data_IF_902354595967
#
_entry.id   IF_902354595967
#
_cell.length_a   1.000
_cell.length_b   1.000
_cell.length_c   1.000
_cell.angle_alpha   90.00
_cell.angle_beta   90.00
_cell.angle_gamma   90.00
#
_symmetry.space_group_name_H-M   'P 1'
#
loop_
_entity.id
_entity.type
_entity.pdbx_description
1 polymer ?
#
# COMPACT_ATOMS: atom_id res chain seq x y z
N UNK A 1 -69.53 -35.59 -14.67
CA UNK A 1 -69.33 -34.17 -14.79
C UNK A 1 -68.37 -33.42 -14.83
N UNK A 2 -67.95 -32.84 -15.49
CA UNK A 2 -67.63 -31.56 -15.77
C UNK A 2 -66.85 -30.94 -14.97
N UNK A 3 -65.72 -30.23 -14.92
CA UNK A 3 -65.11 -29.54 -15.81
C UNK A 3 -63.52 -28.92 -15.67
N UNK A 4 -62.19 -28.80 -16.34
CA UNK A 4 -61.43 -28.20 -16.99
C UNK A 4 -61.54 -26.96 -16.94
N UNK A 5 -60.69 -26.19 -16.67
CA UNK A 5 -59.69 -25.61 -17.22
C UNK A 5 -58.16 -24.95 -16.52
N UNK A 6 -57.57 -24.63 -17.13
CA UNK A 6 -55.97 -23.99 -16.36
C UNK A 6 -56.34 -22.58 -17.24
N UNK A 7 -55.62 -21.52 -16.29
CA UNK A 7 -55.46 -20.54 -16.99
C UNK A 7 -54.15 -19.78 -17.05
N UNK A 8 -52.87 -19.65 -17.80
CA UNK A 8 -52.12 -19.07 -17.88
C UNK A 8 -52.41 -17.66 -18.04
N UNK A 9 -51.66 -16.59 -17.65
CA UNK A 9 -50.87 -15.01 -18.56
C UNK A 9 -49.91 -14.57 -17.98
N UNK A 10 -48.65 -14.40 -19.49
CA UNK A 10 -47.64 -14.29 -19.02
C UNK A 10 -47.55 -12.51 -18.67
N UNK A 11 -45.94 -12.54 -18.19
CA UNK A 11 -45.46 -11.19 -18.85
C UNK A 11 -45.92 -10.40 -18.82
N UNK A 12 -45.63 -9.02 -17.32
CA UNK A 12 -45.83 -7.52 -17.95
C UNK A 12 -44.36 -7.22 -17.03
N UNK A 13 -43.15 -6.98 -17.28
CA UNK A 13 -41.98 -6.30 -17.22
C UNK A 13 -42.05 -4.58 -17.15
N UNK A 14 -43.18 -4.29 -15.62
CA UNK A 14 -42.60 -2.75 -15.44
C UNK A 14 -41.46 -2.10 -15.31
N UNK A 15 -40.58 -2.10 -16.23
CA UNK A 15 -39.34 -0.79 -16.16
C UNK A 15 -39.60 0.50 -15.97
N UNK A 16 -39.89 1.13 -14.95
CA UNK A 16 -40.12 2.09 -14.20
C UNK A 16 -38.38 3.00 -14.74
N UNK A 17 -38.79 3.49 -16.03
CA UNK A 17 -37.43 4.42 -16.35
C UNK A 17 -37.29 5.61 -16.12
N UNK A 18 -36.73 6.32 -15.12
CA UNK A 18 -36.67 7.20 -14.12
C UNK A 18 -36.21 7.87 -15.18
N UNK A 19 -36.92 9.19 -15.96
CA UNK A 19 -36.12 10.00 -17.30
C UNK A 19 -36.29 10.97 -16.45
N UNK A 20 -34.66 11.35 -15.88
CA UNK A 20 -34.28 12.84 -15.55
C UNK A 20 -33.72 13.00 -16.85
N UNK A 21 -34.43 14.29 -16.96
CA UNK A 21 -34.20 15.51 -17.66
C UNK A 21 -33.10 16.27 -17.11
N UNK A 22 -31.98 16.52 -18.08
CA UNK A 22 -31.11 17.79 -17.89
C UNK A 22 -31.71 18.81 -17.85
N UNK A 23 -31.61 19.67 -17.01
CA UNK A 23 -32.10 21.15 -16.37
C UNK A 23 -30.44 21.49 -16.93
N UNK A 24 -30.42 22.76 -17.70
CA UNK A 24 -29.45 23.02 -18.50
C UNK A 24 -29.85 24.54 -18.12
N UNK A 25 -29.07 24.61 -16.46
CA UNK A 25 -28.80 25.99 -16.33
C UNK A 25 -28.59 26.42 -14.37
N UNK A 26 -27.08 25.87 -14.79
CA UNK A 26 -26.15 26.84 -13.71
C UNK A 26 -24.85 26.55 -13.46
N UNK A 27 -24.22 27.64 -13.42
CA UNK A 27 -23.07 27.41 -14.16
C UNK A 27 -22.15 26.99 -12.56
N UNK A 28 -21.37 25.67 -13.11
CA UNK A 28 -20.54 24.57 -12.95
C UNK A 28 -18.96 25.48 -11.67
N UNK A 29 -20.13 25.74 -10.21
CA UNK A 29 -19.15 26.22 -9.41
C UNK A 29 -17.96 24.78 -9.23
N UNK A 30 -16.37 25.49 -9.93
CA UNK A 30 -15.77 24.66 -9.49
C UNK A 30 -15.49 24.92 -8.26
N UNK A 31 -16.21 24.22 -7.30
CA UNK A 31 -15.92 23.92 -5.78
C UNK A 31 -16.73 22.74 -5.32
N UNK A 32 -16.79 21.85 -5.49
CA UNK A 32 -16.76 20.61 -5.13
C UNK A 32 -15.90 19.56 -5.38
N UNK A 33 -14.53 19.69 -5.06
CA UNK A 33 -13.47 18.77 -5.06
C UNK A 33 -12.74 19.22 -3.63
N UNK A 34 -13.69 19.55 -2.66
CA UNK A 34 -12.08 19.84 -1.27
C UNK A 34 -11.77 18.43 -1.06
N UNK A 35 -10.79 18.00 -1.51
CA UNK A 35 -10.26 16.35 -0.65
C UNK A 35 -10.50 16.63 0.97
N UNK A 36 -11.33 15.69 1.31
CA UNK A 36 -11.29 15.55 2.73
C UNK A 36 -10.89 14.32 2.97
N UNK A 37 -9.75 13.94 3.93
CA UNK A 37 -8.93 13.19 4.83
C UNK A 37 -7.50 13.17 5.05
N UNK A 38 -6.64 13.50 4.08
CA UNK A 38 -5.41 13.79 4.73
C UNK A 38 -4.80 15.29 4.74
N UNK A 39 -4.94 15.50 5.60
CA UNK A 39 -3.99 17.28 5.91
C UNK A 39 -2.85 16.22 6.57
N UNK A 40 -1.92 16.32 6.04
CA UNK A 40 -0.80 16.01 6.13
C UNK A 40 0.23 17.15 6.85
N UNK A 41 0.74 17.27 8.26
CA UNK A 41 2.02 18.80 8.23
C UNK A 41 2.86 18.49 7.98
N UNK A 42 3.35 18.74 7.54
CA UNK A 42 4.98 18.63 6.77
C UNK A 42 5.83 19.20 7.86
N UNK A 43 5.74 19.41 9.46
CA UNK A 43 6.58 19.65 10.23
C UNK A 43 6.31 18.85 11.30
N UNK A 44 5.63 17.92 11.60
CA UNK A 44 4.76 16.32 11.95
C UNK A 44 5.76 15.27 11.71
N UNK A 45 6.86 14.64 12.30
CA UNK A 45 7.23 13.72 11.74
C UNK A 45 6.42 12.11 12.05
N UNK A 46 5.50 12.01 13.14
CA UNK A 46 4.66 11.24 13.97
C UNK A 46 3.23 11.63 13.99
N UNK A 47 2.59 10.45 13.36
CA UNK A 47 1.02 10.93 14.06
C UNK A 47 0.88 9.73 15.01
N UNK A 48 -0.27 10.08 15.92
CA UNK A 48 -0.01 9.03 17.33
C UNK A 48 -1.13 7.85 16.62
N UNK A 49 -2.53 8.42 15.87
CA UNK A 49 -3.15 7.66 15.29
C UNK A 49 -3.08 7.00 14.90
N UNK A 50 -2.38 6.87 14.06
CA UNK A 50 -2.19 5.73 12.45
C UNK A 50 -0.91 5.06 12.83
N UNK A 51 0.01 5.29 13.39
CA UNK A 51 1.37 4.64 13.19
C UNK A 51 2.25 4.94 12.37
N UNK A 52 1.80 6.21 11.60
CA UNK A 52 2.69 6.68 10.16
C UNK A 52 3.67 7.71 10.82
N UNK A 53 4.61 7.44 10.26
CA UNK A 53 6.22 8.64 10.55
C UNK A 53 6.45 8.39 8.87
N UNK A 54 6.89 9.32 9.34
CA UNK A 54 7.51 10.19 7.98
C UNK A 54 8.72 10.77 8.30
N UNK A 55 10.13 10.47 6.98
CA UNK A 55 10.83 11.56 7.41
C UNK A 55 11.36 12.27 5.92
N UNK A 56 12.30 13.03 6.07
CA UNK A 56 12.16 13.85 4.86
C UNK A 56 13.75 14.34 4.45
N UNK A 57 14.41 13.40 3.68
CA UNK A 57 15.70 13.37 3.11
C UNK A 57 16.45 14.14 2.75
N UNK A 58 17.21 14.78 2.53
CA UNK A 58 17.79 16.15 1.61
C UNK A 58 17.79 15.55 0.57
N UNK A 59 17.70 14.52 0.10
CA UNK A 59 17.46 13.86 -1.51
C UNK A 59 15.91 14.32 -1.95
N UNK A 60 15.19 15.03 -1.32
CA UNK A 60 13.48 15.47 -1.27
C UNK A 60 12.48 14.07 -1.65
N UNK A 61 11.76 14.61 -1.50
CA UNK A 61 10.85 13.54 -1.14
C UNK A 61 10.28 13.18 0.25
N UNK A 62 10.06 11.86 0.31
CA UNK A 62 9.69 11.61 1.98
C UNK A 62 9.77 10.38 1.90
N UNK A 63 10.22 10.02 3.08
CA UNK A 63 9.93 8.12 3.45
C UNK A 63 9.45 7.95 4.16
N UNK A 64 8.22 7.32 3.72
CA UNK A 64 6.76 6.92 4.77
C UNK A 64 6.82 5.69 5.29
N UNK A 65 6.20 5.25 6.08
CA UNK A 65 5.92 4.03 6.78
C UNK A 65 5.37 3.76 7.81
N UNK A 66 4.27 2.47 8.24
CA UNK A 66 3.88 2.33 9.26
C UNK A 66 4.38 1.16 10.50
N UNK A 67 4.37 1.95 11.54
CA UNK A 67 5.58 1.11 12.49
C UNK A 67 4.71 0.64 13.91
N UNK A 68 5.33 -0.56 14.24
CA UNK A 68 4.59 -0.96 15.01
C UNK A 68 5.39 -0.50 16.59
N UNK A 69 4.83 -0.52 17.98
CA UNK A 69 4.91 -0.21 18.94
C UNK A 69 6.57 -0.82 19.13
N UNK A 70 6.85 -1.65 18.91
CA UNK A 70 8.10 -2.75 19.02
C UNK A 70 9.25 -1.64 17.58
N UNK A 71 8.84 -1.74 16.44
CA UNK A 71 9.29 -1.00 15.27
C UNK A 71 9.92 0.10 15.89
N UNK A 72 9.18 0.84 16.49
CA UNK A 72 9.19 2.52 17.09
C UNK A 72 10.47 2.35 18.22
N UNK A 73 10.30 1.68 18.61
CA UNK A 73 11.00 1.69 19.82
C UNK A 73 12.75 1.34 19.28
N UNK A 74 12.70 0.72 18.20
CA UNK A 74 14.12 0.26 17.22
C UNK A 74 14.48 1.34 16.62
N UNK A 75 13.82 2.00 15.91
CA UNK A 75 14.09 3.41 15.18
C UNK A 75 14.29 4.55 16.42
N UNK A 76 14.44 3.81 17.71
CA UNK A 76 14.45 5.43 18.49
C UNK A 76 13.94 6.53 18.85
N UNK A 77 12.53 6.09 18.22
CA UNK A 77 11.01 7.14 18.33
C UNK A 77 10.43 6.52 19.64
N UNK A 78 9.86 7.47 19.92
CA UNK A 78 8.88 7.45 20.92
C UNK A 78 7.37 6.86 20.64
N UNK A 79 7.04 5.89 21.49
CA UNK A 79 5.86 5.17 21.19
C UNK A 79 4.32 5.96 21.58
N UNK A 80 4.47 6.61 22.43
CA UNK A 80 2.90 7.32 23.35
C UNK A 80 3.47 8.86 22.83
N UNK A 81 4.63 9.51 21.81
CA UNK A 81 4.26 10.87 22.01
C UNK A 81 4.43 11.18 20.31
N UNK A 82 3.61 12.34 19.75
CA UNK A 82 4.21 12.63 18.87
C UNK A 82 5.47 12.98 18.53
N UNK A 83 6.24 13.25 17.29
CA UNK A 83 7.78 13.73 17.21
C UNK A 83 7.43 15.04 16.23
N UNK A 84 8.43 15.61 15.88
CA UNK A 84 8.57 17.07 14.91
C UNK A 84 9.76 16.27 14.30
N UNK A 85 9.72 16.93 12.96
CA UNK A 85 11.01 17.15 12.12
C UNK A 85 12.10 17.27 12.82
N UNK A 86 13.10 16.78 12.59
CA UNK A 86 14.41 17.47 12.62
C UNK A 86 14.61 18.97 11.36
N UNK A 87 15.28 19.36 12.24
CA UNK A 87 16.05 20.94 11.68
C UNK A 87 17.32 20.33 10.46
N UNK A 88 18.13 19.28 11.19
CA UNK A 88 18.99 18.77 10.81
C UNK A 88 18.88 17.74 9.48
N UNK A 89 19.24 17.96 8.28
CA UNK A 89 18.99 16.81 7.14
C UNK A 89 19.77 15.83 7.64
N UNK A 90 20.82 15.78 8.10
CA UNK A 90 21.48 14.59 8.18
C UNK A 90 20.47 13.90 9.17
N UNK A 91 20.12 14.34 10.41
CA UNK A 91 19.59 13.41 11.34
C UNK A 91 17.94 12.68 10.27
N UNK A 92 17.65 13.81 9.23
CA UNK A 92 16.57 12.67 8.51
C UNK A 92 16.81 12.10 7.83
N UNK A 93 17.94 12.16 7.67
CA UNK A 93 18.51 11.04 5.76
C UNK A 93 18.98 9.60 6.95
N UNK A 94 19.61 9.53 8.53
CA UNK A 94 19.43 8.83 9.42
C UNK A 94 18.18 8.44 9.34
N UNK A 95 17.52 8.78 9.90
CA UNK A 95 15.86 8.01 9.93
C UNK A 95 15.13 7.60 8.61
N UNK A 96 15.53 8.21 7.67
CA UNK A 96 15.22 8.01 6.63
C UNK A 96 15.41 6.49 6.17
N UNK A 97 16.98 6.30 6.17
CA UNK A 97 17.64 4.85 6.40
C UNK A 97 17.22 4.02 6.78
N UNK A 98 17.14 4.33 7.91
CA UNK A 98 16.30 3.68 9.51
C UNK A 98 14.95 2.89 8.72
N UNK A 99 14.11 3.70 8.40
CA UNK A 99 12.87 3.41 8.01
C UNK A 99 12.60 2.86 6.95
N UNK A 100 13.58 2.70 5.74
CA UNK A 100 13.57 1.70 4.11
C UNK A 100 14.18 0.55 4.96
N UNK A 101 15.10 0.47 5.79
CA UNK A 101 15.31 -0.37 6.22
C UNK A 101 14.64 -1.49 6.95
N UNK A 102 13.71 -0.92 7.81
CA UNK A 102 11.97 -1.68 8.09
C UNK A 102 11.10 -1.69 7.19
N UNK A 103 11.29 -1.38 5.76
CA UNK A 103 10.14 -1.88 4.88
C UNK A 103 9.79 -1.26 4.47
N UNK A 104 9.92 0.56 5.12
CA UNK A 104 9.31 1.77 4.67
C UNK A 104 9.71 2.16 3.13
N UNK A 105 8.98 3.13 2.33
CA UNK A 105 9.05 3.18 1.05
C UNK A 105 9.43 4.77 0.92
N UNK A 106 10.50 4.89 -0.17
CA UNK A 106 10.46 6.39 -0.50
C UNK A 106 9.28 7.02 -1.72
N UNK A 107 8.57 7.84 -1.20
CA UNK A 107 7.60 8.77 -2.43
C UNK A 107 7.76 10.34 -2.66
N UNK A 108 7.55 10.37 -3.98
CA UNK A 108 7.92 12.01 -4.28
C UNK A 108 7.39 12.96 -3.20
N UNK A 109 6.19 12.68 -3.28
CA UNK A 109 5.52 13.74 -2.45
C UNK A 109 4.09 12.40 -1.44
N UNK A 110 3.35 13.38 -0.40
CA UNK A 110 2.60 12.67 0.53
C UNK A 110 1.46 12.55 -0.44
N UNK A 111 1.09 13.79 -1.40
CA UNK A 111 -0.20 13.73 -2.08
C UNK A 111 -0.16 12.41 -3.40
N UNK A 112 0.97 12.04 -3.82
CA UNK A 112 0.86 10.86 -4.51
C UNK A 112 0.64 9.92 -4.09
N UNK A 113 1.36 9.51 -2.75
CA UNK A 113 1.28 7.94 -2.21
C UNK A 113 -0.77 8.06 -1.73
N UNK A 114 -1.30 9.42 -1.12
CA UNK A 114 -2.28 9.16 -0.81
C UNK A 114 -3.00 8.91 -1.80
N UNK A 115 -3.22 9.37 -3.15
CA UNK A 115 -3.89 9.06 -4.17
C UNK A 115 -3.83 7.75 -4.55
N UNK A 116 -2.67 7.27 -4.62
CA UNK A 116 -2.89 5.44 -4.91
C UNK A 116 -3.51 4.73 -3.73
N UNK A 117 -3.26 5.18 -2.31
CA UNK A 117 -3.59 4.14 -1.25
C UNK A 117 -5.18 4.33 -1.18
N UNK A 118 -5.71 5.48 -1.26
CA UNK A 118 -7.15 5.67 -1.48
C UNK A 118 -7.72 4.87 -2.39
N UNK A 119 -7.05 4.89 -4.05
CA UNK A 119 -7.65 3.66 -4.60
C UNK A 119 -7.76 1.81 -4.77
N UNK A 120 -6.19 2.10 -3.55
CA UNK A 120 -5.96 0.89 -3.54
C UNK A 120 -7.30 0.46 -2.14
N UNK A 121 -7.52 1.24 -0.89
CA UNK A 121 -8.82 1.62 -0.95
C UNK A 121 -10.26 1.22 -1.09
N UNK A 122 -10.13 1.79 -1.70
CA UNK A 122 -11.85 1.41 -2.88
C UNK A 122 -11.70 0.29 -3.58
N UNK A 123 -10.49 -0.76 -3.86
CA UNK A 123 -10.98 -1.52 -4.01
C UNK A 123 -9.97 -2.19 -5.55
N UNK A 124 -9.21 -0.82 -6.07
CA UNK A 124 -8.64 -0.78 -7.43
C UNK A 124 -7.00 -1.60 -7.47
N UNK A 125 -7.35 -2.79 -8.08
CA UNK A 125 -5.79 -3.70 -7.62
C UNK A 125 -4.80 -3.03 -8.54
N UNK A 126 -3.64 -3.10 -8.16
CA UNK A 126 -2.45 -2.53 -8.27
C UNK A 126 -1.20 -3.38 -8.87
N UNK A 127 -1.61 -4.79 -7.95
CA UNK A 127 -0.15 -5.67 -8.28
C UNK A 127 1.11 -5.11 -8.06
N UNK A 128 1.96 -5.48 -9.05
CA UNK A 128 3.15 -5.05 -9.29
C UNK A 128 3.58 -3.55 -9.20
N UNK A 129 2.40 -2.50 -9.52
CA UNK A 129 2.87 -1.11 -9.25
C UNK A 129 2.59 -0.67 -8.60
N UNK A 130 2.39 -0.78 -7.11
CA UNK A 130 2.58 -0.52 -5.88
C UNK A 130 3.40 -1.38 -4.97
N UNK A 131 4.17 -0.44 -4.37
CA UNK A 131 5.64 -1.26 -3.55
C UNK A 131 4.58 -2.32 -2.99
N UNK A 132 5.34 -3.32 -2.94
CA UNK A 132 5.06 -5.01 -1.36
C UNK A 132 4.88 -4.06 -0.38
N UNK A 133 4.03 -4.86 0.92
CA UNK A 133 4.15 -4.16 2.17
C UNK A 133 5.35 -5.30 2.78
N UNK A 134 6.29 -4.99 2.69
CA UNK A 134 7.90 -5.35 3.65
C UNK A 134 7.82 -5.44 4.85
N UNK A 135 7.61 -6.15 5.54
CA UNK A 135 8.09 -6.59 7.06
C UNK A 135 9.24 -7.12 7.29
N UNK A 136 9.77 -6.40 8.30
CA UNK A 136 11.54 -6.68 8.83
C UNK A 136 11.52 -7.23 10.01
N UNK A 137 12.45 -8.04 10.77
CA UNK A 137 12.66 -8.21 11.71
C UNK A 137 14.01 -8.72 12.27
N UNK A 138 14.46 -7.79 12.71
CA UNK A 138 16.29 -8.25 13.72
C UNK A 138 16.33 -8.78 14.73
N UNK A 139 16.51 -9.87 14.42
CA UNK A 139 16.84 -10.66 15.67
C UNK A 139 17.97 -9.67 17.04
N UNK A 140 18.17 -9.53 18.24
CA UNK A 140 18.86 -9.36 19.56
C UNK A 140 20.26 -9.85 18.74
N UNK A 141 20.21 -11.29 18.62
CA UNK A 141 21.71 -11.86 18.24
C UNK A 141 22.91 -10.88 17.26
N UNK A 142 21.82 -9.92 16.85
CA UNK A 142 22.56 -9.18 15.63
C UNK A 142 23.22 -9.53 14.62
N UNK A 143 22.07 -10.64 14.32
CA UNK A 143 22.70 -11.81 13.54
C UNK A 143 21.59 -11.83 12.23
N UNK A 144 21.88 -11.54 11.34
CA UNK A 144 20.97 -11.37 9.79
C UNK A 144 19.76 -10.77 10.17
N UNK A 145 18.44 -10.90 9.12
CA UNK A 145 17.55 -10.76 9.33
C UNK A 145 16.23 -11.19 8.76
N UNK A 146 15.08 -11.42 8.76
CA UNK A 146 13.64 -11.65 8.80
C UNK A 146 12.62 -10.57 8.01
N UNK A 147 12.92 -11.54 6.69
CA UNK A 147 11.96 -10.25 5.84
C UNK A 147 10.76 -11.22 5.09
N UNK A 148 9.17 -10.61 5.03
CA UNK A 148 8.14 -11.22 5.08
C UNK A 148 7.90 -10.05 4.02
N UNK A 149 7.14 -10.55 2.68
CA UNK A 149 6.30 -9.53 1.94
C UNK A 149 5.06 -9.82 0.94
N UNK A 150 4.09 -9.31 1.15
CA UNK A 150 3.09 -9.27 0.66
C UNK A 150 2.33 -8.32 -0.10
N UNK A 151 1.27 -8.23 -0.96
CA UNK A 151 1.10 -7.48 -2.57
C UNK A 151 0.36 -6.17 -0.95
N UNK A 152 0.59 -5.66 -1.61
CA UNK A 152 -0.55 -3.90 -1.29
C UNK A 152 -1.93 -4.11 -0.96
N UNK A 153 -2.34 -4.89 -2.32
CA UNK A 153 -3.76 -5.43 -2.90
C UNK A 153 -4.72 -5.40 -1.33
N UNK A 154 -5.73 -5.17 -1.29
CA UNK A 154 -6.62 -5.73 -0.17
C UNK A 154 -7.52 -6.90 -0.80
N UNK A 155 -8.29 -7.67 -0.21
CA UNK A 155 -9.23 -8.91 -0.63
C UNK A 155 -9.89 -7.58 -0.72
N UNK A 156 -10.98 -7.85 -1.99
CA UNK A 156 -12.40 -7.57 -2.37
C UNK A 156 -13.07 -8.18 -1.66
N UNK A 157 -14.41 -7.53 -1.37
CA UNK A 157 -15.65 -8.57 -0.90
C UNK A 157 -15.92 -9.51 -2.36
N UNK A 158 -15.78 -9.37 -3.15
CA UNK A 158 -15.98 -10.10 -4.69
C UNK A 158 -14.81 -11.38 -4.58
N UNK A 159 -15.03 -12.38 -3.84
CA UNK A 159 -14.36 -13.63 -3.74
C UNK A 159 -13.64 -14.24 -5.06
N UNK A 160 -14.57 -13.65 -5.96
CA UNK A 160 -14.72 -14.36 -7.63
C UNK A 160 -13.23 -13.21 -8.24
N UNK A 161 -12.54 -12.81 -7.79
CA UNK A 161 -11.55 -12.00 -9.07
C UNK A 161 -10.59 -13.10 -8.78
N UNK A 162 -10.35 -13.72 -9.75
CA UNK A 162 -9.25 -14.79 -9.87
C UNK A 162 -8.50 -14.14 -10.24
N UNK A 163 -7.95 -12.79 -10.18
CA UNK A 163 -6.57 -12.01 -10.56
C UNK A 163 -5.91 -12.56 -8.94
N UNK A 164 -5.34 -12.88 -9.19
CA UNK A 164 -4.12 -13.49 -8.36
C UNK A 164 -2.88 -12.26 -8.81
N UNK A 165 -2.43 -10.90 -7.00
CA UNK A 165 -1.51 -10.69 -7.50
C UNK A 165 -0.29 -11.48 -7.31
N UNK A 166 0.72 -10.91 -7.99
CA UNK A 166 2.46 -11.26 -7.92
C UNK A 166 2.68 -11.80 -7.12
N UNK A 167 2.32 -11.13 -5.98
CA UNK A 167 2.94 -11.60 -4.76
C UNK A 167 1.32 -11.96 -4.20
N UNK A 168 1.24 -13.16 -2.93
CA UNK A 168 0.25 -13.27 -2.02
C UNK A 168 -0.42 -11.89 -1.72
N UNK A 169 -1.34 -12.22 -1.20
CA UNK A 169 -2.07 -11.23 -0.43
C UNK A 169 -1.76 -11.20 1.17
N UNK A 170 -1.77 -10.41 1.70
CA UNK A 170 -2.09 -10.20 3.44
C UNK A 170 -2.29 -11.10 3.86
N UNK A 171 -1.68 -12.17 4.69
CA UNK A 171 -2.35 -13.71 5.35
C UNK A 171 -3.63 -13.27 6.84
N UNK A 172 -4.70 -14.56 6.79
CA UNK A 172 -5.52 -13.89 7.51
C UNK A 172 -5.35 -14.10 9.04
N UNK A 173 -4.52 -13.79 9.78
CA UNK A 173 -4.32 -13.57 11.09
C UNK A 173 -3.08 -12.40 11.21
N UNK A 174 -1.98 -12.45 10.37
CA UNK A 174 -1.30 -11.15 9.89
C UNK A 174 -1.15 -10.04 11.00
N UNK A 175 -2.12 -9.72 10.53
CA UNK A 175 -2.66 -7.83 11.45
C UNK A 175 -2.81 -7.82 12.64
N UNK A 176 -3.36 -9.28 13.48
CA UNK A 176 -3.98 -9.59 14.67
C UNK A 176 -2.53 -9.92 15.49
N UNK A 177 -1.59 -11.21 14.85
CA UNK A 177 -0.38 -12.10 15.54
C UNK A 177 0.76 -10.66 15.80
N UNK A 178 0.62 -9.99 14.64
CA UNK A 178 1.85 -8.66 14.30
C UNK A 178 1.98 -7.71 15.21
N UNK A 179 0.87 -7.44 15.66
CA UNK A 179 0.23 -6.29 16.67
C UNK A 179 0.48 -6.90 18.41
N UNK A 180 0.45 -8.03 18.55
CA UNK A 180 0.45 -8.67 19.68
C UNK A 180 2.54 -8.42 20.28
N UNK A 181 3.16 -8.25 19.11
CA UNK A 181 4.66 -8.83 19.77
C UNK A 181 5.00 -7.37 20.58
N UNK A 182 5.62 -7.62 21.48
CA UNK A 182 6.38 -6.60 22.46
C UNK A 182 8.17 -6.57 22.45
N UNK A 183 8.20 -7.60 21.61
CA UNK A 183 9.92 -7.61 21.45
C UNK A 183 10.73 -7.77 19.60
N UNK A 184 11.59 -7.23 19.26
CA UNK A 184 12.10 -7.53 17.78
C UNK A 184 12.47 -9.20 17.49
N UNK A 185 12.71 -10.01 18.86
CA UNK A 185 12.89 -11.05 18.92
C UNK A 185 11.30 -12.44 18.29
N UNK A 186 10.34 -11.45 19.32
CA UNK A 186 9.29 -12.07 19.05
C UNK A 186 8.76 -11.31 17.39
N UNK A 187 8.76 -10.54 17.14
CA UNK A 187 8.28 -10.22 15.30
C UNK A 187 9.58 -11.49 14.84
N UNK A 188 10.41 -11.17 15.00
CA UNK A 188 11.12 -12.37 13.85
C UNK A 188 10.28 -13.61 14.07
N UNK A 189 10.23 -13.87 15.22
CA UNK A 189 9.42 -15.56 15.48
C UNK A 189 8.23 -15.57 14.64
N UNK A 190 6.94 -14.86 15.01
CA UNK A 190 5.78 -14.35 14.29
C UNK A 190 6.19 -14.21 12.75
N UNK A 191 7.39 -13.39 11.97
CA UNK A 191 7.51 -13.49 10.68
C UNK A 191 8.26 -14.83 10.04
N UNK A 192 9.06 -16.09 10.92
CA UNK A 192 9.27 -17.39 10.49
C UNK A 192 8.03 -17.75 10.47
N UNK A 193 7.30 -17.65 11.32
CA UNK A 193 5.89 -18.74 11.30
C UNK A 193 5.01 -18.64 10.05
N UNK A 194 4.95 -17.15 9.49
CA UNK A 194 4.85 -16.64 8.22
C UNK A 194 5.28 -17.26 6.87
N UNK A 195 6.36 -18.05 7.06
CA UNK A 195 7.83 -18.46 6.36
C UNK A 195 8.35 -17.10 5.76
N UNK A 196 8.59 -15.97 6.45
CA UNK A 196 9.57 -14.85 6.23
C UNK A 196 10.96 -15.66 5.78
N UNK A 197 11.56 -15.21 4.88
CA UNK A 197 12.42 -15.56 4.49
C UNK A 197 14.16 -14.67 5.27
N UNK A 198 14.77 -16.02 5.90
CA UNK A 198 15.95 -15.38 6.21
C UNK A 198 17.69 -14.67 5.70
N UNK A 199 18.18 -13.76 6.04
CA UNK A 199 19.24 -13.66 5.35
C UNK A 199 20.46 -13.73 6.27
N UNK A 200 21.68 -13.93 6.02
CA UNK A 200 22.56 -14.00 7.23
C UNK A 200 23.08 -12.47 7.28
N UNK A 201 22.95 -11.94 5.61
CA UNK A 201 23.49 -10.45 5.99
C UNK A 201 22.60 -9.75 4.91
N UNK A 202 22.25 -8.48 5.96
CA UNK A 202 21.11 -7.31 5.39
C UNK A 202 21.40 -7.10 3.86
N UNK A 203 22.33 -6.97 3.46
CA UNK A 203 22.89 -6.45 2.12
C UNK A 203 22.66 -7.75 0.65
N UNK A 204 22.35 -9.38 1.52
CA UNK A 204 22.08 -10.24 0.50
C UNK A 204 20.68 -9.91 0.20
N UNK A 205 19.52 -9.01 1.08
CA UNK A 205 18.46 -8.87 0.90
C UNK A 205 18.07 -7.68 -0.09
N UNK A 206 17.01 -8.04 -1.66
CA UNK A 206 16.37 -7.38 -1.97
C UNK A 206 15.76 -6.17 -2.04
N UNK A 207 15.07 -6.62 -1.11
CA UNK A 207 13.78 -5.68 -0.73
C UNK A 207 14.41 -4.73 0.49
N UNK A 208 15.20 -4.76 1.12
CA UNK A 208 15.82 -3.69 1.82
C UNK A 208 17.06 -2.97 1.32
N UNK A 209 16.70 -1.95 1.38
CA UNK A 209 17.73 -0.69 0.85
C UNK A 209 19.13 -0.71 1.78
N UNK A 210 20.18 -0.36 1.46
CA UNK A 210 21.53 -0.51 1.68
C UNK A 210 21.92 0.92 2.04
N UNK A 211 21.55 2.02 1.32
CA UNK A 211 21.77 3.19 1.32
C UNK A 211 20.15 3.91 0.77
N UNK A 212 20.42 5.34 1.33
CA UNK A 212 18.94 6.06 1.68
C UNK A 212 18.98 6.04 -0.58
N UNK A 213 20.54 6.51 -1.26
CA UNK A 213 19.70 6.55 -2.48
C UNK A 213 19.20 5.16 -3.31
N UNK A 214 19.53 4.23 -2.96
CA UNK A 214 19.21 3.05 -3.39
C UNK A 214 17.44 3.10 -2.98
N UNK A 215 17.08 3.24 -1.51
CA UNK A 215 16.03 3.74 -1.34
C UNK A 215 14.98 4.35 -2.35
N UNK A 216 15.69 5.76 -2.59
CA UNK A 216 14.90 6.89 -3.43
C UNK A 216 15.03 6.08 -4.53
N UNK A 217 16.17 5.92 -5.09
CA UNK A 217 16.04 4.95 -6.54
C UNK A 217 14.30 4.05 -6.54
N UNK A 218 14.73 3.23 -5.62
CA UNK A 218 13.14 2.15 -5.83
C UNK A 218 12.04 2.77 -5.91
N UNK A 219 12.08 3.87 -4.84
CA UNK A 219 10.73 4.77 -4.80
C UNK A 219 10.52 5.13 -6.28
N UNK A 220 11.20 5.78 -6.97
CA UNK A 220 11.84 6.73 -7.85
C UNK A 220 10.94 5.38 -9.26
N UNK A 221 11.42 4.10 -9.64
CA UNK A 221 10.84 3.22 -10.34
C UNK A 221 8.96 2.75 -9.84
N UNK A 222 8.92 3.25 -8.76
CA UNK A 222 7.22 2.98 -8.30
C UNK A 222 6.69 4.06 -8.53
N UNK A 223 6.99 5.43 -8.79
CA UNK A 223 6.50 6.71 -9.30
C UNK A 223 6.09 6.60 -10.63
N UNK A 224 7.18 6.19 -11.42
CA UNK A 224 6.95 5.62 -12.95
C UNK A 224 5.62 4.70 -12.91
N UNK A 225 5.54 3.84 -12.55
CA UNK A 225 4.53 2.68 -12.33
C UNK A 225 3.45 3.19 -12.08
N UNK A 226 3.09 4.22 -10.85
CA UNK A 226 1.92 4.76 -10.61
C UNK A 226 1.42 5.70 -11.58
N UNK A 227 1.95 6.69 -12.33
CA UNK A 227 1.83 7.30 -12.95
C UNK A 227 1.50 6.91 -14.55
N UNK A 228 1.64 5.18 -14.35
CA UNK A 228 0.75 4.66 -15.74
C UNK A 228 -0.52 4.45 -15.37
N UNK A 229 -0.65 4.29 -13.83
CA UNK A 229 -2.17 3.81 -13.46
C UNK A 229 -2.49 4.96 -13.13
N UNK A 230 -2.35 6.36 -14.07
CA UNK A 230 -3.01 7.98 -13.77
C UNK A 230 -3.68 7.66 -15.21
N UNK A 231 -3.09 6.76 -16.29
CA UNK A 231 -3.92 6.66 -17.70
C UNK A 231 -5.07 5.74 -17.41
N UNK A 232 -6.48 6.35 -17.56
CA UNK A 232 -7.16 5.40 -17.29
C UNK A 232 -7.41 4.22 -18.80
N UNK A 233 -6.95 4.44 -19.70
CA UNK A 233 -6.89 3.42 -20.86
C UNK A 233 -5.60 2.59 -20.55
N UNK A 234 -4.86 3.12 -19.90
CA UNK A 234 -4.11 2.16 -19.47
C UNK A 234 -4.54 1.10 -18.36
N UNK A 235 -4.75 1.37 -17.41
CA UNK A 235 -5.77 0.65 -16.26
C UNK A 235 -6.66 -0.21 -17.10
N UNK A 236 -7.41 0.34 -18.18
CA UNK A 236 -9.19 -0.31 -18.67
C UNK A 236 -8.48 -1.28 -19.12
N UNK A 237 -6.89 -1.13 -20.41
CA UNK A 237 -6.17 -2.29 -20.87
C UNK A 237 -5.87 -3.38 -20.06
N UNK A 238 -5.29 -3.13 -18.72
CA UNK A 238 -4.58 -4.14 -18.04
C UNK A 238 -5.43 -4.75 -17.40
N UNK A 239 -6.57 -3.92 -16.96
CA UNK A 239 -7.55 -4.40 -16.06
C UNK A 239 -8.17 -5.77 -17.41
N UNK A 240 -8.75 -5.59 -18.62
CA UNK A 240 -8.78 -6.49 -19.48
C UNK A 240 -8.00 -7.59 -19.38
N UNK A 241 -7.17 -7.41 -19.03
CA UNK A 241 -5.74 -8.59 -19.69
C UNK A 241 -5.37 -8.36 -21.19
N UNK A 242 -5.32 -7.09 -21.41
CA UNK A 242 -5.22 -6.81 -23.37
C UNK A 242 -3.78 -6.59 -23.45
N UNK A 243 -2.97 -6.61 -21.31
CA UNK A 243 -1.57 -6.10 -21.75
C UNK A 243 -0.48 -7.11 -20.62
N UNK A 244 -1.30 -8.53 -20.70
CA UNK A 244 -0.62 -9.72 -20.28
C UNK A 244 0.17 -9.97 -21.36
N UNK A 245 0.87 -9.81 -22.42
CA UNK A 245 1.89 -10.34 -23.05
C UNK A 245 3.51 -9.97 -23.06
N UNK A 246 3.90 -8.54 -22.40
CA UNK A 246 4.70 -7.76 -22.70
C UNK A 246 5.17 -7.35 -20.87
N UNK A 247 4.42 -7.18 -19.67
CA UNK A 247 4.99 -7.47 -18.28
C UNK A 247 4.75 -8.73 -17.32
N UNK A 248 3.88 -9.17 -17.49
CA UNK A 248 3.94 -11.00 -17.50
C UNK A 248 5.38 -11.66 -17.44
N UNK A 249 6.01 -11.20 -18.50
CA UNK A 249 7.22 -12.53 -18.77
C UNK A 249 8.36 -11.86 -17.90
N UNK A 250 8.56 -10.70 -17.17
CA UNK A 250 9.70 -9.85 -16.74
C UNK A 250 10.37 -11.07 -14.94
N UNK A 251 10.97 -11.27 -14.94
CA UNK A 251 11.52 -11.95 -13.82
C UNK A 251 12.05 -11.59 -12.56
N UNK A 252 11.46 -11.84 -11.23
CA UNK A 252 11.84 -10.59 -10.38
C UNK A 252 13.49 -10.29 -10.65
N UNK A 253 14.53 -10.56 -11.26
CA UNK A 253 15.59 -10.00 -11.71
C UNK A 253 15.55 -9.18 -12.19
N UNK A 254 14.48 -8.84 -13.29
CA UNK A 254 14.63 -8.07 -14.27
C UNK A 254 13.97 -6.20 -14.06
N UNK A 255 13.14 -6.32 -12.32
CA UNK A 255 13.11 -4.98 -11.68
C UNK A 255 14.08 -4.31 -10.72
#
# INVERSE_FOLDING_TARGET
MLSFFPLFFSFIFGRQQLQIQPDVSSGVNQAMYREPYFSHDPNTRRELQSGEVTAYPSSGGIVLGHFSAVELAHLNLSRTKPANRSSDPAEEDDLALRMLRLGAHWWPSWGLYARHKKRIIDGIPYDFHFPPVVNVGYPSSGKGVWVFKFSADKRTWDEEDERKPYLEREPDDWAGRIRMVLTMDERCEVLKDFGATFYEKVEDCVDIAKTLQEGVDKGKRYEELLKRMEDLKYVDRWLSGLEKGNDASMKEEDW
#
